data_IF_124769664603
#
_entry.id   IF_124769664603
#
_cell.length_a   1.000
_cell.length_b   1.000
_cell.length_c   1.000
_cell.angle_alpha   90.00
_cell.angle_beta   90.00
_cell.angle_gamma   90.00
#
_symmetry.space_group_name_H-M   'P 1'
#
loop_
_entity.id
_entity.type
_entity.pdbx_description
1 polymer ?
#
# COMPACT_ATOMS: atom_id res chain seq x y z
N UNK A 1 -35.83 -31.67 2.52
CA UNK A 1 -35.10 -30.31 2.62
C UNK A 1 -33.96 -29.88 4.01
N UNK A 2 -33.26 -29.34 3.93
CA UNK A 2 -32.10 -29.05 4.84
C UNK A 2 -32.69 -27.90 5.89
N UNK A 3 -32.67 -28.34 6.92
CA UNK A 3 -33.35 -26.88 7.72
C UNK A 3 -31.56 -25.33 8.07
N UNK A 4 -32.55 -24.35 8.06
CA UNK A 4 -31.96 -23.15 8.01
C UNK A 4 -30.60 -23.34 8.24
N UNK A 5 -30.28 -23.78 9.53
CA UNK A 5 -28.84 -23.61 10.04
C UNK A 5 -27.73 -24.28 9.26
N UNK A 6 -28.59 -25.74 8.73
CA UNK A 6 -27.95 -26.75 8.23
C UNK A 6 -27.46 -26.31 6.61
N UNK A 7 -28.66 -25.58 6.22
CA UNK A 7 -28.16 -24.79 4.43
C UNK A 7 -27.16 -23.65 4.59
N UNK A 8 -26.80 -22.49 5.76
CA UNK A 8 -26.30 -21.54 6.33
C UNK A 8 -24.56 -22.37 6.23
N UNK A 9 -24.57 -23.27 7.60
CA UNK A 9 -23.55 -23.85 7.95
C UNK A 9 -22.81 -24.86 6.23
N UNK A 10 -23.55 -25.26 5.60
CA UNK A 10 -23.13 -25.75 4.27
C UNK A 10 -22.65 -24.89 3.10
N UNK A 11 -23.40 -23.07 3.00
CA UNK A 11 -22.38 -22.58 2.24
C UNK A 11 -21.29 -22.06 3.02
N UNK A 12 -21.25 -21.67 3.86
CA UNK A 12 -20.32 -21.42 4.80
C UNK A 12 -19.04 -22.29 4.44
N UNK A 13 -18.96 -23.60 4.24
CA UNK A 13 -18.73 -24.61 4.42
C UNK A 13 -17.71 -24.58 2.36
N UNK A 14 -18.55 -24.15 1.70
CA UNK A 14 -18.46 -23.41 0.50
C UNK A 14 -18.05 -22.31 0.17
N UNK A 15 -17.41 -21.93 1.30
CA UNK A 15 -16.94 -20.27 0.98
C UNK A 15 -17.73 -19.37 0.58
N UNK A 16 -19.42 -19.66 0.84
CA UNK A 16 -19.84 -18.64 -0.07
C UNK A 16 -20.29 -17.41 1.27
N UNK A 17 -20.38 -16.77 1.06
CA UNK A 17 -20.93 -15.48 1.98
C UNK A 17 -22.09 -15.16 1.70
N UNK A 18 -23.11 -15.24 2.96
CA UNK A 18 -24.39 -15.05 2.62
C UNK A 18 -24.69 -13.95 3.43
N UNK A 19 -25.20 -12.74 2.96
CA UNK A 19 -26.09 -11.41 3.14
C UNK A 19 -27.73 -11.43 3.65
N UNK A 20 -27.88 -11.20 4.84
CA UNK A 20 -29.45 -11.17 5.54
C UNK A 20 -29.40 -9.33 5.79
N UNK A 21 -30.44 -8.49 4.80
CA UNK A 21 -31.23 -7.47 5.36
C UNK A 21 -31.33 -7.22 6.97
N UNK A 22 -30.75 -6.22 7.24
CA UNK A 22 -30.66 -5.79 9.20
C UNK A 22 -32.13 -4.55 9.15
N UNK A 23 -32.59 -4.73 7.64
CA UNK A 23 -33.74 -3.13 7.62
C UNK A 23 -34.68 -4.18 6.71
N UNK A 24 -36.23 -3.85 7.21
CA UNK A 24 -36.91 -3.91 6.03
C UNK A 24 -37.06 -3.22 4.81
N UNK A 25 -37.01 -4.42 3.55
CA UNK A 25 -36.89 -3.19 2.19
C UNK A 25 -38.76 -2.94 1.82
N UNK A 26 -38.65 -2.14 1.26
CA UNK A 26 -39.93 -1.49 0.74
C UNK A 26 -40.59 -3.27 -0.33
N UNK A 27 -41.89 -3.44 0.11
CA UNK A 27 -42.23 -4.74 -0.82
C UNK A 27 -41.94 -6.10 -0.39
N UNK A 28 -40.82 -5.91 0.23
CA UNK A 28 -40.08 -7.24 0.85
C UNK A 28 -41.15 -8.10 1.83
N UNK A 29 -40.82 -9.15 1.83
CA UNK A 29 -41.35 -10.13 3.09
C UNK A 29 -40.47 -9.56 4.50
N UNK A 30 -40.90 -9.59 5.67
CA UNK A 30 -39.79 -9.19 6.74
C UNK A 30 -38.37 -10.62 6.96
N UNK A 31 -37.32 -9.94 7.30
CA UNK A 31 -36.83 -10.81 7.53
C UNK A 31 -37.13 -12.05 8.71
N UNK A 32 -37.01 -13.27 8.82
CA UNK A 32 -37.09 -13.90 10.40
C UNK A 32 -36.43 -13.39 11.81
N UNK A 33 -36.58 -13.19 12.16
CA UNK A 33 -36.10 -12.52 13.59
C UNK A 33 -34.63 -13.91 14.37
N UNK A 34 -34.99 -14.60 14.23
CA UNK A 34 -34.43 -16.16 14.39
C UNK A 34 -32.98 -16.18 13.35
N UNK A 35 -32.78 -15.30 12.15
CA UNK A 35 -31.34 -15.64 10.94
C UNK A 35 -30.72 -14.44 11.30
N UNK A 36 -31.10 -13.35 12.55
CA UNK A 36 -30.10 -12.43 12.41
C UNK A 36 -29.59 -12.44 14.18
N UNK A 37 -29.68 -13.61 14.97
CA UNK A 37 -29.14 -13.89 16.00
C UNK A 37 -27.55 -14.53 15.21
N UNK A 38 -26.89 -14.49 16.39
CA UNK A 38 -25.48 -15.25 16.21
C UNK A 38 -25.53 -16.84 15.68
N UNK A 39 -25.10 -17.08 15.41
CA UNK A 39 -25.33 -18.67 14.75
C UNK A 39 -24.40 -19.48 15.80
N UNK A 40 -24.96 -20.35 16.77
CA UNK A 40 -24.25 -20.97 17.50
C UNK A 40 -23.76 -22.45 16.42
N UNK A 41 -22.24 -22.33 17.07
CA UNK A 41 -21.69 -23.56 16.20
C UNK A 41 -22.30 -24.53 16.40
N UNK A 42 -22.83 -25.19 14.77
CA UNK A 42 -23.18 -26.41 15.07
C UNK A 42 -21.86 -27.42 15.19
N UNK A 43 -21.89 -28.06 16.72
CA UNK A 43 -21.38 -29.15 16.87
C UNK A 43 -21.04 -30.35 15.30
N UNK A 44 -20.02 -30.27 15.11
CA UNK A 44 -19.60 -30.80 13.90
C UNK A 44 -19.99 -32.09 13.75
N UNK A 45 -21.73 -32.62 13.06
CA UNK A 45 -22.01 -33.31 13.07
C UNK A 45 -21.53 -34.05 12.32
N UNK A 46 -20.88 -35.30 12.55
CA UNK A 46 -19.96 -36.21 12.07
C UNK A 46 -20.73 -36.56 10.85
N UNK A 47 -20.16 -36.39 9.77
CA UNK A 47 -20.92 -36.84 8.58
C UNK A 47 -20.26 -38.13 8.49
N UNK A 48 -20.70 -39.10 8.61
CA UNK A 48 -19.74 -40.42 8.59
C UNK A 48 -19.56 -40.63 7.36
N UNK A 49 -18.17 -40.33 7.12
CA UNK A 49 -17.09 -40.41 6.27
C UNK A 49 -17.42 -42.17 5.93
N UNK A 50 -18.21 -42.31 4.64
CA UNK A 50 -18.10 -43.78 4.24
C UNK A 50 -16.32 -44.32 4.46
N UNK A 51 -16.35 -45.43 5.16
CA UNK A 51 -14.65 -46.04 4.97
C UNK A 51 -14.43 -46.37 3.95
N UNK A 52 -13.34 -45.60 3.17
CA UNK A 52 -12.63 -45.90 2.41
C UNK A 52 -11.68 -47.54 2.90
N UNK A 53 -11.80 -48.06 1.93
CA UNK A 53 -10.76 -49.39 2.28
C UNK A 53 -9.52 -49.50 2.52
N UNK A 54 -8.76 -49.48 3.71
CA UNK A 54 -7.34 -49.97 3.53
C UNK A 54 -6.49 -50.40 2.30
N UNK A 55 -5.75 -50.02 1.76
CA UNK A 55 -4.31 -50.74 1.23
C UNK A 55 -3.61 -50.06 0.92
N UNK A 56 -2.96 -50.96 1.87
CA UNK A 56 -1.73 -51.70 1.97
C UNK A 56 -0.58 -50.29 2.10
N UNK A 57 0.39 -50.74 3.52
CA UNK A 57 1.22 -49.81 4.01
C UNK A 57 2.51 -50.18 3.02
N UNK A 58 3.33 -49.38 2.58
CA UNK A 58 4.81 -48.73 1.98
C UNK A 58 5.54 -48.63 2.78
N UNK A 59 6.92 -49.30 2.91
CA UNK A 59 7.68 -49.24 4.40
C UNK A 59 8.52 -48.00 3.75
N UNK A 60 9.13 -47.52 4.72
CA UNK A 60 9.88 -46.22 4.96
C UNK A 60 11.03 -46.24 4.46
N UNK A 61 11.37 -45.33 2.97
CA UNK A 61 12.39 -45.79 2.53
C UNK A 61 13.45 -44.29 2.98
N UNK A 62 14.81 -45.44 3.66
CA UNK A 62 15.88 -44.18 4.19
C UNK A 62 16.46 -43.16 3.37
N UNK A 63 16.18 -42.41 3.18
CA UNK A 63 17.08 -41.02 2.44
C UNK A 63 18.66 -41.13 2.46
N UNK A 64 19.00 -41.96 1.58
CA UNK A 64 20.52 -41.92 1.50
C UNK A 64 21.20 -40.40 0.91
N UNK A 65 22.14 -39.66 1.73
CA UNK A 65 22.89 -38.45 1.42
C UNK A 65 23.75 -38.26 -0.08
N UNK A 66 23.19 -37.81 -0.95
CA UNK A 66 23.96 -37.50 -2.03
C UNK A 66 24.61 -35.95 -1.66
N UNK A 67 25.74 -36.58 -1.48
CA UNK A 67 27.19 -35.15 -1.70
C UNK A 67 27.09 -35.12 -2.98
N UNK A 68 27.07 -33.80 -3.31
CA UNK A 68 26.61 -33.29 -4.45
C UNK A 68 28.46 -32.49 -4.27
N UNK A 69 29.28 -33.17 -5.24
CA UNK A 69 30.90 -31.83 -5.05
C UNK A 69 30.77 -31.02 -6.30
N UNK A 70 30.70 -29.67 -5.70
CA UNK A 70 30.84 -28.82 -6.61
C UNK A 70 32.41 -29.04 -7.18
N UNK A 71 32.58 -28.57 -8.55
CA UNK A 71 33.99 -28.72 -8.93
C UNK A 71 34.42 -27.45 -9.14
N UNK A 72 35.51 -27.33 -8.36
CA UNK A 72 36.13 -26.12 -7.86
C UNK A 72 36.90 -25.40 -9.75
N UNK A 73 36.67 -24.77 -10.23
CA UNK A 73 36.69 -23.76 -11.46
C UNK A 73 38.07 -22.62 -10.90
N UNK A 74 38.55 -23.33 -11.45
CA UNK A 74 40.73 -22.76 -11.16
C UNK A 74 40.66 -21.28 -11.95
N UNK A 75 40.37 -20.45 -11.64
CA UNK A 75 40.92 -19.07 -12.00
C UNK A 75 42.22 -18.82 -11.98
N UNK A 76 43.67 -18.88 -12.69
CA UNK A 76 44.79 -18.76 -12.65
C UNK A 76 45.03 -17.76 -12.01
N UNK A 77 46.23 -17.82 -11.26
CA UNK A 77 47.26 -16.45 -11.09
C UNK A 77 47.89 -16.45 -12.22
N UNK A 78 47.95 -14.81 -12.49
CA UNK A 78 49.32 -14.22 -12.70
C UNK A 78 50.09 -14.21 -11.47
N UNK A 79 51.39 -14.63 -12.23
CA UNK A 79 52.86 -14.30 -11.13
C UNK A 79 53.36 -13.23 -10.24
N UNK A 80 54.02 -13.59 -8.98
CA UNK A 80 54.59 -12.35 -8.12
C UNK A 80 56.08 -12.58 -8.77
N UNK A 81 56.94 -10.69 -9.12
CA UNK A 81 58.24 -10.69 -8.41
C UNK A 81 57.99 -8.99 -8.22
N UNK A 82 59.33 -8.44 -7.30
CA UNK A 82 59.47 -8.44 -6.47
C UNK A 82 59.29 -6.46 -6.01
N UNK A 83 59.33 -5.99 -4.64
CA UNK A 83 59.68 -4.87 -3.98
C UNK A 83 60.81 -4.60 -4.19
N UNK A 84 61.13 -3.13 -4.18
CA UNK A 84 61.98 -2.31 -3.26
C UNK A 84 61.21 -1.77 -2.05
N UNK A 85 62.34 -1.25 -1.42
CA UNK A 85 62.04 -0.93 -0.11
C UNK A 85 62.63 0.80 -0.02
N UNK A 86 61.65 1.76 0.04
CA UNK A 86 61.99 3.02 0.50
C UNK A 86 61.04 3.77 1.96
N UNK A 87 61.52 3.83 2.71
CA UNK A 87 60.62 4.34 4.11
C UNK A 87 60.61 6.00 3.89
N UNK A 88 60.09 6.52 4.54
CA UNK A 88 59.15 7.60 5.00
C UNK A 88 59.00 9.24 4.21
N UNK A 89 57.93 9.82 3.99
CA UNK A 89 57.47 10.12 5.09
C UNK A 89 56.02 9.99 5.54
N UNK A 90 55.35 10.24 6.54
CA UNK A 90 53.88 10.64 7.44
C UNK A 90 53.35 12.30 6.70
N UNK A 91 52.42 11.70 5.66
CA UNK A 91 51.39 12.70 5.71
C UNK A 91 49.87 12.22 6.29
N UNK A 92 49.24 12.38 7.19
CA UNK A 92 48.04 12.17 7.83
C UNK A 92 46.98 12.36 6.72
N UNK A 93 46.55 11.31 6.16
CA UNK A 93 45.72 10.96 5.06
C UNK A 93 44.55 10.86 5.96
N UNK A 94 43.77 11.41 6.14
CA UNK A 94 42.30 11.57 6.90
C UNK A 94 41.41 10.48 6.68
N UNK A 95 41.34 9.38 6.63
CA UNK A 95 40.59 8.11 6.68
C UNK A 95 39.04 8.55 6.12
N UNK A 96 38.29 8.44 4.75
CA UNK A 96 37.53 8.69 4.02
C UNK A 96 36.10 8.37 5.17
N UNK A 97 35.76 9.30 5.71
CA UNK A 97 34.36 8.97 6.22
C UNK A 97 33.62 7.39 5.97
N UNK A 98 33.45 6.69 6.58
CA UNK A 98 33.26 4.81 6.10
C UNK A 98 31.13 5.34 5.48
N UNK A 99 31.71 4.99 4.07
CA UNK A 99 30.33 5.30 3.26
C UNK A 99 29.27 4.71 4.23
N UNK A 100 27.83 5.63 4.32
CA UNK A 100 26.70 4.60 5.19
C UNK A 100 26.53 3.84 4.04
N UNK A 101 26.06 2.68 5.18
CA UNK A 101 25.33 1.47 4.48
C UNK A 101 24.26 1.56 3.60
N UNK A 102 24.39 0.76 2.16
CA UNK A 102 23.26 1.14 1.08
C UNK A 102 22.16 1.24 2.33
N UNK A 103 20.86 2.27 2.05
CA UNK A 103 19.57 1.88 2.64
C UNK A 103 18.94 1.44 1.45
N UNK A 104 18.15 0.11 1.86
CA UNK A 104 17.52 -0.39 0.79
C UNK A 104 16.59 0.94 0.26
N UNK A 105 16.56 0.55 -1.33
CA UNK A 105 15.59 1.36 -1.90
C UNK A 105 13.84 1.41 -1.35
N UNK A 106 13.28 2.34 -1.07
CA UNK A 106 11.71 2.25 -0.95
C UNK A 106 11.27 1.74 -1.95
N UNK A 107 10.03 1.03 -1.83
CA UNK A 107 8.78 0.55 -2.75
C UNK A 107 7.13 1.07 -2.13
N UNK A 108 7.08 1.53 -3.31
CA UNK A 108 5.24 2.07 -3.19
C UNK A 108 4.95 2.39 -4.60
N UNK A 109 3.62 3.04 -4.87
CA UNK A 109 3.23 3.22 -6.19
C UNK A 109 2.12 4.49 -5.88
N UNK A 110 2.33 5.43 -6.27
CA UNK A 110 1.77 6.79 -6.25
C UNK A 110 0.38 7.33 -7.38
N UNK A 111 -0.51 7.23 -7.23
CA UNK A 111 -0.93 7.96 -8.14
C UNK A 111 -1.35 9.41 -8.49
N UNK A 112 -1.53 10.31 -9.14
CA UNK A 112 -1.92 11.72 -8.93
C UNK A 112 -2.98 11.55 -9.19
N UNK A 113 -4.21 12.67 -9.21
CA UNK A 113 -5.32 12.70 -9.07
C UNK A 113 -6.00 14.38 -9.75
N UNK A 114 -7.18 14.98 -9.78
CA UNK A 114 -7.56 15.86 -9.74
C UNK A 114 -8.84 16.06 -9.94
N UNK A 115 -9.37 16.68 -8.76
CA UNK A 115 -10.65 17.04 -8.51
C UNK A 115 -10.77 18.60 -8.04
N UNK A 116 -11.96 19.03 -9.18
CA UNK A 116 -11.75 21.20 -9.11
C UNK A 116 -10.57 21.54 -8.91
N UNK A 117 -10.22 22.41 -8.25
CA UNK A 117 -9.73 23.10 -7.62
C UNK A 117 -8.19 22.44 -7.19
N UNK A 118 -8.70 20.93 -6.53
CA UNK A 118 -7.04 20.36 -5.87
C UNK A 118 -6.53 19.24 -6.63
N UNK A 119 -5.57 19.44 -5.90
CA UNK A 119 -4.87 18.30 -6.53
C UNK A 119 -4.52 16.84 -5.68
N UNK A 120 -4.06 15.91 -5.94
CA UNK A 120 -4.25 14.44 -4.79
C UNK A 120 -2.99 13.57 -5.48
N UNK A 121 -2.43 13.43 -4.19
CA UNK A 121 -1.31 12.46 -4.73
C UNK A 121 -1.64 11.11 -3.33
N UNK A 122 -2.07 10.53 -4.00
CA UNK A 122 -2.69 9.32 -3.53
C UNK A 122 -2.08 8.03 -3.53
N UNK A 123 -1.77 6.91 -2.50
CA UNK A 123 -0.77 6.14 -2.07
C UNK A 123 -1.80 4.87 -3.19
N UNK A 124 -1.36 3.73 -3.55
CA UNK A 124 -1.93 2.35 -4.36
C UNK A 124 -1.44 1.76 -3.18
N UNK A 125 -1.83 0.86 -2.34
CA UNK A 125 -1.75 0.03 -1.59
C UNK A 125 -1.55 -1.39 -2.31
N UNK A 126 -1.92 -1.53 -3.02
CA UNK A 126 -1.78 -2.57 -4.08
C UNK A 126 -1.04 -2.40 -5.63
N UNK A 127 -0.48 -1.32 -5.49
CA UNK A 127 0.31 -0.74 -7.02
C UNK A 127 -0.28 -1.03 -8.17
N UNK A 128 -1.81 -1.55 -8.05
CA UNK A 128 -2.42 -1.64 -8.80
C UNK A 128 -3.46 -0.02 -9.26
N UNK A 129 -3.39 0.16 -10.65
CA UNK A 129 -4.39 1.67 -10.49
C UNK A 129 -5.61 1.59 -10.29
N UNK A 130 -6.87 2.53 -9.50
CA UNK A 130 -7.59 2.10 -9.16
C UNK A 130 -9.04 1.89 -9.95
N UNK A 131 -9.69 1.03 -10.16
CA UNK A 131 -10.99 0.72 -10.30
C UNK A 131 -12.07 1.05 -9.83
N UNK A 132 -13.32 0.70 -10.96
CA UNK A 132 -14.79 1.73 -10.43
C UNK A 132 -15.41 1.14 -9.31
N UNK A 133 -15.01 -0.40 -8.87
CA UNK A 133 -15.71 -0.82 -7.83
C UNK A 133 -14.38 -1.15 -6.90
N UNK A 134 -13.44 -0.78 -6.54
CA UNK A 134 -12.31 -0.65 -5.59
C UNK A 134 -12.96 -0.10 -4.16
N UNK A 135 -12.56 -0.57 -3.08
CA UNK A 135 -13.13 -0.14 -1.93
C UNK A 135 -12.66 1.30 -1.48
N UNK A 136 -11.13 1.13 -1.45
CA UNK A 136 -10.31 2.04 -1.11
C UNK A 136 -11.18 3.72 -2.38
N UNK A 137 -11.06 3.43 -3.52
CA UNK A 137 -11.41 4.67 -4.78
C UNK A 137 -13.43 4.97 -4.26
N UNK A 138 -14.29 4.04 -4.17
CA UNK A 138 -15.42 4.34 -3.36
C UNK A 138 -15.46 5.33 -2.17
N UNK A 139 -14.30 4.99 -1.03
CA UNK A 139 -14.29 6.38 -0.10
C UNK A 139 -13.99 7.60 -0.38
N UNK A 140 -12.52 7.17 -1.64
CA UNK A 140 -12.41 8.71 -2.11
C UNK A 140 -13.32 9.29 -2.97
N UNK A 141 -14.32 8.81 -3.64
CA UNK A 141 -15.34 9.16 -4.02
C UNK A 141 -16.10 10.02 -3.29
N UNK A 142 -16.53 9.49 -1.90
CA UNK A 142 -17.25 9.75 -1.09
C UNK A 142 -16.92 10.97 -0.16
N UNK A 143 -15.38 10.91 -0.03
CA UNK A 143 -14.25 12.06 0.54
C UNK A 143 -14.75 13.42 -0.41
N UNK A 144 -14.69 13.18 -1.34
CA UNK A 144 -14.10 14.14 -2.52
C UNK A 144 -16.10 14.96 -2.50
N UNK A 145 -16.50 14.23 -2.61
CA UNK A 145 -18.40 14.30 -2.56
C UNK A 145 -18.28 15.10 -0.95
N UNK A 146 -17.81 14.59 -0.32
CA UNK A 146 -18.44 15.38 1.05
C UNK A 146 -17.87 16.62 1.10
N UNK A 147 -16.51 16.60 0.65
CA UNK A 147 -15.22 18.19 0.28
C UNK A 147 -16.05 19.01 -0.90
N UNK A 148 -17.08 18.69 -1.39
CA UNK A 148 -17.84 19.71 -2.29
C UNK A 148 -17.20 19.69 -3.51
N UNK A 149 -16.44 18.67 -3.54
CA UNK A 149 -15.57 18.59 -5.10
C UNK A 149 -15.83 17.89 -5.87
N UNK A 150 -15.43 17.47 -7.07
CA UNK A 150 -15.98 16.50 -8.29
C UNK A 150 -15.84 14.92 -7.89
N UNK A 151 -16.55 14.02 -7.80
CA UNK A 151 -16.31 13.19 -7.34
C UNK A 151 -16.27 11.87 -8.48
N UNK A 152 -15.66 12.84 -9.51
CA UNK A 152 -15.39 11.68 -10.56
C UNK A 152 -13.77 12.62 -10.88
N UNK A 153 -12.81 12.38 -10.33
CA UNK A 153 -11.57 13.12 -9.96
C UNK A 153 -10.43 12.35 -11.70
N UNK A 154 -10.31 13.57 -12.04
CA UNK A 154 -10.01 13.12 -13.67
C UNK A 154 -8.09 12.77 -13.04
N UNK A 155 -7.42 10.98 -13.34
CA UNK A 155 -6.49 10.46 -13.67
C UNK A 155 -5.69 11.46 -14.69
N UNK A 156 -4.36 11.89 -13.92
CA UNK A 156 -3.29 12.84 -14.73
C UNK A 156 -2.02 11.37 -14.18
N UNK A 157 -1.62 10.92 -15.85
CA UNK A 157 -0.32 10.02 -16.23
C UNK A 157 -0.70 8.70 -15.22
N UNK A 158 0.70 8.31 -15.99
CA UNK A 158 0.62 6.43 -15.58
C UNK A 158 0.75 6.71 -13.78
N UNK A 159 0.59 5.90 -12.59
CA UNK A 159 1.01 5.62 -11.48
C UNK A 159 2.67 5.79 -11.41
N UNK A 160 2.82 6.52 -10.58
CA UNK A 160 4.59 6.86 -10.56
C UNK A 160 4.84 5.47 -9.44
N UNK A 161 5.80 4.60 -10.06
CA UNK A 161 6.31 3.31 -9.63
C UNK A 161 7.43 3.77 -8.78
N UNK A 162 7.83 3.32 -7.28
CA UNK A 162 9.40 3.42 -6.94
C UNK A 162 9.58 1.83 -6.66
N UNK A 163 10.91 1.37 -6.52
CA UNK A 163 12.04 1.60 -7.80
C UNK A 163 11.43 1.76 -9.29
N UNK A 164 12.18 2.49 -9.93
CA UNK A 164 12.22 2.91 -11.22
C UNK A 164 12.14 1.34 -12.14
N UNK A 165 11.80 1.61 -12.95
CA UNK A 165 12.61 -0.02 -13.48
C UNK A 165 13.50 0.07 -14.73
N UNK A 166 14.49 1.18 -14.75
CA UNK A 166 15.62 1.79 -15.48
C UNK A 166 16.71 0.51 -15.24
N UNK A 167 17.29 -0.01 -16.26
CA UNK A 167 18.61 -0.46 -16.40
C UNK A 167 19.41 0.36 -16.30
N UNK A 168 20.20 0.26 -14.99
CA UNK A 168 21.80 1.51 -14.55
C UNK A 168 21.67 1.55 -13.39
N UNK A 169 22.61 2.14 -12.69
CA UNK A 169 23.32 2.13 -11.52
C UNK A 169 22.66 3.14 -10.87
N UNK A 170 21.75 3.99 -11.14
CA UNK A 170 20.97 4.98 -10.47
C UNK A 170 20.72 4.99 -9.08
N UNK A 171 21.17 6.10 -8.48
CA UNK A 171 20.88 6.03 -6.97
C UNK A 171 19.23 6.03 -6.95
N UNK A 172 18.80 5.18 -6.17
CA UNK A 172 17.23 4.69 -5.61
C UNK A 172 16.80 4.77 -4.32
N UNK A 173 17.93 5.50 -3.58
CA UNK A 173 17.68 5.87 -1.95
C UNK A 173 16.37 6.55 -1.92
N UNK A 174 16.06 6.60 -0.34
CA UNK A 174 15.00 7.50 0.36
C UNK A 174 15.21 9.37 -0.35
N UNK A 175 16.47 9.66 -0.73
CA UNK A 175 16.24 11.36 -1.22
C UNK A 175 15.99 11.29 -2.35
N UNK A 176 16.49 10.28 -3.45
CA UNK A 176 16.36 10.38 -4.70
C UNK A 176 14.85 10.21 -5.23
N UNK A 177 14.02 9.23 -4.35
CA UNK A 177 12.36 9.26 -4.44
C UNK A 177 11.81 10.38 -3.94
N UNK A 178 12.32 11.22 -2.65
CA UNK A 178 11.65 12.47 -2.25
C UNK A 178 12.11 13.70 -3.14
N UNK A 179 13.03 13.48 -4.18
CA UNK A 179 13.44 14.65 -5.25
C UNK A 179 12.65 14.26 -6.65
N UNK A 180 12.17 13.44 -6.68
CA UNK A 180 11.45 12.63 -7.93
C UNK A 180 10.55 13.27 -7.60
N UNK A 181 9.41 12.57 -6.41
CA UNK A 181 8.24 12.51 -6.26
C UNK A 181 7.95 14.33 -6.15
N UNK A 182 8.37 15.22 -5.49
CA UNK A 182 8.61 16.83 -5.29
C UNK A 182 8.79 17.65 -7.19
N UNK A 183 9.80 16.98 -7.26
CA UNK A 183 9.86 17.59 -9.24
C UNK A 183 8.64 17.19 -9.85
N UNK A 184 8.19 15.92 -9.74
CA UNK A 184 6.84 15.40 -10.50
C UNK A 184 5.45 16.36 -10.15
N UNK A 185 5.89 16.63 -8.33
CA UNK A 185 4.42 17.59 -8.30
C UNK A 185 4.90 19.05 -8.53
N UNK A 186 5.72 19.33 -8.55
CA UNK A 186 5.75 20.59 -8.95
C UNK A 186 5.49 21.12 -10.17
N UNK A 187 5.98 20.16 -11.16
CA UNK A 187 6.10 20.51 -12.78
C UNK A 187 4.39 20.68 -12.69
N UNK A 188 3.23 19.80 -11.89
CA UNK A 188 2.28 19.83 -12.07
C UNK A 188 1.31 20.80 -12.22
N UNK A 189 2.26 21.01 -10.69
CA UNK A 189 1.11 22.54 -10.44
C UNK A 189 1.71 23.86 -11.08
N UNK A 190 2.74 24.20 -11.97
CA UNK A 190 3.38 25.16 -12.16
C UNK A 190 2.29 24.70 -13.93
N UNK A 191 2.04 23.77 -14.34
CA UNK A 191 0.99 23.29 -15.21
C UNK A 191 -0.29 24.03 -15.29
N UNK A 192 -0.67 23.59 -13.89
CA UNK A 192 -2.29 24.08 -13.94
C UNK A 192 -2.07 23.86 -12.31
N UNK A 193 -2.25 25.05 -11.83
CA UNK A 193 -2.45 25.49 -10.18
C UNK A 193 -3.50 24.66 -9.56
N UNK A 194 -3.25 25.09 -8.23
CA UNK A 194 -4.54 24.09 -7.26
C UNK A 194 -4.56 24.83 -6.44
N UNK A 195 -5.46 24.72 -5.46
CA UNK A 195 -5.77 25.43 -4.35
C UNK A 195 -5.57 24.72 -3.02
N UNK A 196 -5.23 23.12 -3.44
CA UNK A 196 -4.58 22.52 -2.41
C UNK A 196 -4.40 21.26 -2.49
N UNK A 197 -3.35 20.65 -2.03
CA UNK A 197 -2.63 19.77 -2.68
C UNK A 197 -2.87 18.58 -1.21
N UNK A 198 -3.67 17.44 -1.37
CA UNK A 198 -3.74 16.27 -0.65
C UNK A 198 -2.68 15.07 -0.76
N UNK A 199 -2.22 14.81 0.74
CA UNK A 199 -1.09 14.02 0.16
C UNK A 199 -1.92 12.20 1.01
N UNK A 200 -2.16 11.86 0.34
CA UNK A 200 -2.89 10.95 0.85
C UNK A 200 -1.83 8.94 0.88
N UNK A 201 -1.76 8.81 2.53
CA UNK A 201 -1.04 7.64 2.62
C UNK A 201 0.45 8.17 2.94
N UNK A 202 1.15 7.06 3.29
CA UNK A 202 2.25 7.25 4.14
C UNK A 202 3.63 7.63 3.00
N UNK A 203 3.59 6.89 1.86
CA UNK A 203 4.51 6.77 0.54
C UNK A 203 4.45 8.56 0.41
N UNK A 204 3.04 9.13 0.28
CA UNK A 204 2.87 10.44 -0.38
C UNK A 204 3.61 11.77 0.97
N UNK A 205 2.89 10.86 1.79
CA UNK A 205 3.17 12.58 2.83
C UNK A 205 5.35 12.33 3.13
N UNK A 206 5.89 10.99 3.26
CA UNK A 206 7.01 10.92 3.22
C UNK A 206 7.71 11.28 2.06
N UNK A 207 7.31 11.16 0.99
CA UNK A 207 8.51 11.36 -0.35
C UNK A 207 7.85 12.99 -1.01
N UNK A 208 6.63 13.70 -0.73
CA UNK A 208 6.32 14.72 -1.01
C UNK A 208 6.97 15.06 0.01
N UNK A 209 6.32 15.69 0.96
CA UNK A 209 6.43 16.65 2.26
C UNK A 209 7.64 16.62 3.26
N UNK A 210 8.39 15.10 3.36
CA UNK A 210 9.29 14.93 4.43
C UNK A 210 8.58 14.77 5.72
N UNK A 211 7.61 13.89 5.65
CA UNK A 211 7.02 14.26 7.20
C UNK A 211 6.23 12.64 7.00
N UNK A 212 5.94 12.37 8.88
CA UNK A 212 5.27 11.02 9.37
C UNK A 212 4.10 10.96 9.72
N UNK A 213 3.51 10.23 10.12
CA UNK A 213 2.20 9.69 10.48
C UNK A 213 1.81 10.58 11.67
N UNK A 214 2.51 11.45 12.33
CA UNK A 214 2.50 12.72 13.52
C UNK A 214 1.68 13.73 12.74
N UNK A 215 1.89 14.14 11.81
CA UNK A 215 2.00 15.35 10.65
C UNK A 215 0.43 14.94 10.25
N UNK A 216 -0.55 13.71 10.43
CA UNK A 216 -1.92 13.29 9.94
C UNK A 216 -2.97 14.69 10.19
N UNK A 217 -3.80 15.04 9.40
CA UNK A 217 -4.77 15.66 9.39
C UNK A 217 -4.50 17.30 9.66
N UNK A 218 -2.79 17.41 9.40
CA UNK A 218 -2.54 19.16 9.38
C UNK A 218 -1.87 19.23 8.36
N UNK A 219 -2.10 20.66 7.97
CA UNK A 219 -1.37 21.48 6.86
C UNK A 219 0.04 21.60 6.86
N UNK A 220 0.56 20.98 5.96
CA UNK A 220 1.81 21.49 5.77
C UNK A 220 2.32 22.48 4.75
N UNK A 221 3.75 23.09 4.93
CA UNK A 221 3.87 24.25 3.89
C UNK A 221 5.35 23.39 3.74
N UNK A 222 4.85 22.86 2.01
CA UNK A 222 5.99 22.30 1.15
C UNK A 222 6.40 23.54 0.34
N UNK A 223 8.18 23.67 0.40
CA UNK A 223 8.83 24.07 -0.58
C UNK A 223 8.66 24.00 -1.85
N UNK A 224 8.15 24.64 -2.92
CA UNK A 224 8.07 24.43 -4.36
C UNK A 224 6.54 24.13 -4.69
N UNK A 225 5.50 23.05 -3.33
CA UNK A 225 4.43 22.78 -3.48
C UNK A 225 3.18 23.68 -3.02
N UNK A 226 3.43 24.27 -1.88
CA UNK A 226 2.84 24.81 -1.29
C UNK A 226 1.95 24.97 -0.05
N UNK A 227 0.66 24.70 0.17
CA UNK A 227 0.20 24.13 1.08
C UNK A 227 -0.24 22.58 0.84
N UNK A 228 -0.09 21.75 1.40
CA UNK A 228 -0.53 20.34 1.34
C UNK A 228 -0.93 19.86 2.59
N UNK A 229 -2.26 19.04 2.78
CA UNK A 229 -3.00 18.11 3.88
C UNK A 229 -2.38 17.09 3.43
N UNK A 230 -2.21 16.68 5.02
CA UNK A 230 -2.02 14.99 5.20
C UNK A 230 -2.70 14.46 5.94
N UNK A 231 -2.72 13.30 4.85
CA UNK A 231 -4.27 12.41 5.37
C UNK A 231 -3.37 10.97 5.46
N UNK A 232 -4.02 9.69 6.49
CA UNK A 232 -4.26 8.81 6.27
C UNK A 232 -4.16 7.95 5.07
N UNK A 233 -3.33 6.87 4.60
CA UNK A 233 -3.71 6.05 3.07
C UNK A 233 -5.32 5.70 3.41
N UNK A 234 -5.85 5.54 2.34
CA UNK A 234 -7.20 5.11 1.86
C UNK A 234 -7.33 3.46 2.57
N UNK A 235 -6.51 2.70 2.46
CA UNK A 235 -6.73 1.38 3.12
C UNK A 235 -6.79 1.45 4.99
N UNK A 236 -5.73 2.47 5.25
CA UNK A 236 -5.67 2.94 7.10
C UNK A 236 -7.30 3.06 7.19
N UNK A 237 -7.86 3.83 6.60
CA UNK A 237 -8.93 4.75 6.92
C UNK A 237 -10.21 3.70 6.95
N UNK A 238 -10.20 2.69 6.14
CA UNK A 238 -10.84 1.72 5.93
C UNK A 238 -11.12 0.66 7.21
N UNK A 239 -9.80 0.28 7.13
CA UNK A 239 -9.44 -0.82 8.77
C UNK A 239 -9.42 0.36 10.04
N UNK A 240 -9.16 1.44 9.94
CA UNK A 240 -9.42 2.21 11.09
C UNK A 240 -10.31 3.38 10.94
N UNK A 241 -11.56 2.65 10.98
CA UNK A 241 -13.25 3.68 10.92
C UNK A 241 -13.08 5.29 11.63
N UNK A 242 -12.56 4.85 12.81
CA UNK A 242 -12.57 6.13 13.64
C UNK A 242 -11.88 7.53 13.39
N UNK A 243 -11.12 7.21 12.60
CA UNK A 243 -9.79 8.08 11.92
C UNK A 243 -10.96 9.03 10.76
N UNK A 244 -11.35 8.71 10.34
CA UNK A 244 -12.88 9.27 9.52
C UNK A 244 -13.47 10.76 10.23
N UNK A 245 -13.70 10.44 11.33
CA UNK A 245 -13.78 11.68 11.99
C UNK A 245 -12.99 13.39 11.82
N UNK A 246 -11.76 12.33 12.44
CA UNK A 246 -10.27 13.35 12.27
C UNK A 246 -10.52 14.10 11.24
N UNK A 247 -10.40 13.05 9.86
CA UNK A 247 -10.11 13.21 8.72
C UNK A 247 -11.51 14.90 8.45
N UNK A 248 -12.48 14.24 8.62
CA UNK A 248 -14.00 15.13 8.86
C UNK A 248 -13.35 16.11 9.38
N UNK A 249 -13.16 16.41 10.64
CA UNK A 249 -12.73 17.61 11.00
C UNK A 249 -12.27 18.09 10.59
N UNK A 250 -10.62 17.90 9.72
CA UNK A 250 -9.89 18.83 9.76
C UNK A 250 -10.16 19.38 8.24
N UNK A 251 -10.68 18.52 7.16
CA UNK A 251 -11.55 18.89 6.07
C UNK A 251 -12.49 19.98 6.16
N UNK A 252 -13.59 20.33 7.37
CA UNK A 252 -14.07 21.17 7.48
C UNK A 252 -13.69 22.58 7.71
N UNK A 253 -12.34 22.38 8.23
CA UNK A 253 -11.52 23.78 8.47
C UNK A 253 -10.65 24.07 7.09
N UNK A 254 -10.66 23.59 5.56
CA UNK A 254 -10.19 23.50 4.70
C UNK A 254 -10.83 23.65 3.66
N UNK A 255 -12.38 23.43 3.67
CA UNK A 255 -12.94 23.34 2.24
C UNK A 255 -13.41 24.36 2.18
N UNK A 256 -13.50 25.78 3.06
CA UNK A 256 -13.24 27.09 2.33
C UNK A 256 -11.94 27.62 1.24
N UNK A 257 -11.15 26.71 1.87
CA UNK A 257 -9.68 27.00 0.49
C UNK A 257 -10.53 26.98 -0.82
N UNK A 258 -10.93 26.00 -0.92
CA UNK A 258 -10.91 25.20 -2.47
C UNK A 258 -12.23 25.32 -2.83
N UNK A 259 -13.07 25.51 -2.24
CA UNK A 259 -14.98 26.54 -2.30
C UNK A 259 -15.05 27.57 -3.28
N UNK A 260 -13.97 28.49 -2.64
CA UNK A 260 -13.92 30.04 -3.01
C UNK A 260 -13.58 30.49 -4.41
N UNK A 261 -12.63 29.02 -4.95
CA UNK A 261 -12.08 29.36 -6.24
C UNK A 261 -13.75 29.58 -7.76
N UNK A 262 -14.08 30.40 -7.57
CA UNK A 262 -15.09 30.06 -8.33
C UNK A 262 -14.94 31.68 -9.19
#
# INVERSE_FOLDING_TARGET
MLTEPRRRAYLSAMQVVHWLPRAELPFAAPSRPELLLPQVPVEALEFEARPSAPVASETPVVPQARSVERPKIEIPRPGSAPKPVAKAVEAEEAAPAPRPAPVPPPRFSLQLLRAGGCLLLIELATGQPFQSRDPSYLLLKDMLRAAGLPDAPQIIGEPVRWPLLVRGNMDQGPDAARDFVQGFLQARLEEVPGACLWLVGMPALRFAANADADAYYQVLKVEGLGDAWALPGLELLMDEPQRKADVWKAMRQLMARWKSVE
#
